data_IF_683096719573
#
_entry.id   IF_683096719573
#
_cell.length_a   1.000
_cell.length_b   1.000
_cell.length_c   1.000
_cell.angle_alpha   90.00
_cell.angle_beta   90.00
_cell.angle_gamma   90.00
#
_symmetry.space_group_name_H-M   'P 1'
#
loop_
_entity.id
_entity.type
_entity.pdbx_description
1 polymer ?
#
# COMPACT_ATOMS: atom_id res chain seq x y z
N UNK A 1 -7.56 -8.06 21.16
CA UNK A 1 -6.59 -8.08 20.32
C UNK A 1 -6.62 -6.90 19.80
N UNK A 2 -4.66 -6.34 19.76
CA UNK A 2 -4.58 -4.76 19.71
C UNK A 2 -3.62 -4.83 18.64
N UNK A 3 -4.29 -3.86 17.75
CA UNK A 3 -3.65 -3.73 16.44
C UNK A 3 -3.45 -2.52 16.33
N UNK A 4 -2.34 -1.82 16.23
CA UNK A 4 -1.81 -0.40 16.42
C UNK A 4 -0.58 -0.45 14.63
N UNK A 5 -1.38 1.08 14.27
CA UNK A 5 -1.33 1.55 13.18
C UNK A 5 -0.52 2.65 13.36
N UNK A 6 1.05 2.52 13.02
CA UNK A 6 1.79 4.01 12.95
C UNK A 6 2.41 4.90 11.73
N UNK A 7 2.99 6.07 11.51
CA UNK A 7 4.00 6.12 10.74
C UNK A 7 5.39 5.57 11.32
N UNK A 8 5.97 4.79 10.33
CA UNK A 8 7.33 4.83 10.27
C UNK A 8 8.52 5.70 9.63
N UNK A 9 9.65 5.78 9.82
CA UNK A 9 10.73 6.42 8.98
C UNK A 9 10.85 4.14 7.76
N UNK A 10 10.45 4.64 6.54
CA UNK A 10 11.24 3.47 5.37
C UNK A 10 12.45 3.38 5.38
N UNK A 11 13.36 4.00 5.94
CA UNK A 11 14.50 3.92 5.75
C UNK A 11 14.98 2.72 7.31
N UNK A 12 14.06 2.83 8.25
CA UNK A 12 14.22 1.89 9.59
C UNK A 12 14.66 0.54 9.37
N UNK A 13 15.30 -0.14 10.32
CA UNK A 13 15.28 -1.71 10.39
C UNK A 13 14.02 -2.47 9.89
N UNK A 14 13.11 -1.87 10.65
CA UNK A 14 11.74 -2.65 10.97
C UNK A 14 11.09 -2.46 9.45
N UNK A 15 10.81 -1.23 9.05
CA UNK A 15 10.64 -0.94 7.39
C UNK A 15 10.80 -2.04 6.58
N UNK A 16 12.27 -1.68 6.74
CA UNK A 16 13.38 -2.22 5.83
C UNK A 16 12.50 -3.87 5.62
N UNK A 17 12.39 -4.73 6.57
CA UNK A 17 12.38 -6.24 7.44
C UNK A 17 10.88 -6.50 6.59
N UNK A 18 9.77 -5.13 6.86
CA UNK A 18 8.41 -5.31 5.83
C UNK A 18 8.63 -5.65 4.61
N UNK A 19 9.43 -4.40 4.08
CA UNK A 19 9.22 -4.49 2.55
C UNK A 19 10.46 -5.40 2.11
N UNK A 20 11.14 -5.75 2.88
CA UNK A 20 11.79 -7.31 1.97
C UNK A 20 10.96 -8.67 2.13
N UNK A 21 10.12 -8.69 3.32
CA UNK A 21 9.16 -9.97 3.22
C UNK A 21 8.55 -9.74 2.23
N UNK A 22 7.49 -8.56 2.14
CA UNK A 22 6.87 -8.37 0.83
C UNK A 22 7.25 -8.89 -0.08
N UNK A 23 8.63 -8.53 -0.90
CA UNK A 23 9.38 -8.63 -1.71
C UNK A 23 9.75 -9.97 -2.51
N UNK A 24 10.16 -10.84 -0.84
CA UNK A 24 10.19 -12.27 -0.86
C UNK A 24 8.59 -12.88 -1.10
N UNK A 25 7.22 -12.72 -0.75
CA UNK A 25 6.34 -13.06 -0.89
C UNK A 25 6.12 -12.58 -2.29
N UNK A 26 6.32 -11.59 -3.12
CA UNK A 26 6.56 -11.62 -4.46
C UNK A 26 6.97 -12.78 -5.47
N UNK A 27 8.27 -12.83 -4.97
CA UNK A 27 9.59 -13.60 -5.76
C UNK A 27 8.78 -15.26 -5.66
N UNK A 28 8.08 -15.27 -4.73
CA UNK A 28 7.78 -16.81 -4.36
C UNK A 28 6.46 -16.65 -5.07
N UNK A 29 5.22 -16.22 -5.13
CA UNK A 29 4.10 -16.05 -5.52
C UNK A 29 3.83 -16.06 -7.15
N UNK A 30 4.88 -15.10 -7.60
CA UNK A 30 5.05 -14.81 -8.92
C UNK A 30 5.03 -15.70 -10.25
N UNK A 31 4.29 -16.13 -11.11
CA UNK A 31 5.32 -17.57 -12.43
C UNK A 31 6.35 -17.15 -12.62
N UNK A 32 7.04 -15.72 -13.01
CA UNK A 32 8.35 -14.95 -13.71
C UNK A 32 8.94 -15.02 -12.54
N UNK A 33 8.87 -14.57 -10.90
CA UNK A 33 9.64 -14.37 -9.67
C UNK A 33 9.10 -12.72 -9.87
N UNK A 34 10.50 -12.01 -8.83
CA UNK A 34 9.98 -10.44 -9.03
C UNK A 34 11.21 -10.32 -9.07
N UNK A 35 11.43 -8.67 -9.40
CA UNK A 35 12.88 -8.07 -9.06
C UNK A 35 11.76 -6.63 -9.65
N UNK A 36 12.24 -6.00 -8.27
CA UNK A 36 12.11 -4.96 -7.68
C UNK A 36 12.21 -3.27 -8.64
N UNK A 37 13.93 -3.68 -9.42
CA UNK A 37 14.14 -2.86 -10.08
C UNK A 37 13.40 -2.65 -11.13
N UNK A 38 13.01 -3.87 -11.62
CA UNK A 38 11.36 -4.12 -13.40
C UNK A 38 10.38 -3.31 -13.02
N UNK A 39 10.14 -2.89 -11.47
CA UNK A 39 8.98 -1.95 -11.38
C UNK A 39 8.92 -0.78 -11.67
N UNK A 40 7.87 0.41 -11.82
CA UNK A 40 7.57 1.45 -11.08
C UNK A 40 7.63 1.80 -9.91
N UNK A 41 8.69 1.34 -8.70
CA UNK A 41 8.79 1.68 -7.62
C UNK A 41 8.75 2.75 -6.75
N UNK A 42 8.51 3.29 -5.48
CA UNK A 42 8.82 4.23 -4.86
C UNK A 42 10.43 3.75 -3.84
N UNK A 43 11.16 4.96 -4.47
CA UNK A 43 12.31 4.51 -3.26
C UNK A 43 11.87 5.06 -2.11
N UNK A 44 12.82 4.51 -0.83
CA UNK A 44 12.03 4.89 0.66
C UNK A 44 11.89 6.62 0.69
N UNK A 45 12.59 6.96 0.10
CA UNK A 45 12.77 8.79 0.22
C UNK A 45 11.56 9.47 -0.33
N UNK A 46 10.68 8.88 -1.49
CA UNK A 46 9.86 8.65 -0.97
C UNK A 46 8.22 8.52 -0.68
N UNK A 47 8.39 7.81 0.50
CA UNK A 47 7.54 7.39 1.24
C UNK A 47 7.32 8.24 2.49
N UNK A 48 8.18 9.60 2.83
CA UNK A 48 8.35 10.35 3.56
C UNK A 48 7.77 11.73 3.42
N UNK A 49 6.94 12.31 4.55
CA UNK A 49 6.63 13.21 4.79
C UNK A 49 7.47 14.55 3.96
N UNK A 50 7.05 15.62 3.22
CA UNK A 50 5.64 15.92 2.40
C UNK A 50 5.34 14.74 1.42
N UNK A 51 6.45 14.11 0.68
CA UNK A 51 6.52 13.30 -0.54
C UNK A 51 5.91 12.22 -0.54
N UNK A 52 5.22 11.88 0.50
CA UNK A 52 4.40 9.87 0.88
C UNK A 52 4.61 10.23 2.40
N UNK A 53 4.39 9.19 2.93
CA UNK A 53 4.23 8.46 3.98
C UNK A 53 4.09 7.01 4.33
N UNK A 54 4.70 6.47 5.09
CA UNK A 54 4.92 4.92 5.41
C UNK A 54 4.27 4.24 6.25
N UNK A 55 3.24 3.54 6.86
CA UNK A 55 2.48 2.93 7.53
C UNK A 55 3.60 1.32 7.96
N UNK A 56 3.47 1.20 9.49
CA UNK A 56 3.45 -0.23 9.82
C UNK A 56 2.25 -0.33 10.50
N UNK A 57 1.91 -1.79 10.53
CA UNK A 57 0.95 -2.52 11.61
C UNK A 57 1.68 -3.39 12.61
N UNK A 58 0.78 -3.49 13.76
CA UNK A 58 1.72 -4.08 14.85
C UNK A 58 0.65 -4.75 15.79
N UNK A 59 0.89 -6.12 15.52
CA UNK A 59 -0.05 -7.02 16.39
C UNK A 59 0.58 -7.92 17.43
N UNK A 60 0.13 -7.24 18.99
CA UNK A 60 0.84 -7.68 19.82
C UNK A 60 2.37 -8.14 20.23
N UNK A 61 2.72 -6.26 19.28
CA UNK A 61 4.26 -5.93 19.24
C UNK A 61 5.03 -6.45 18.31
N UNK A 62 4.54 -7.37 17.77
CA UNK A 62 5.42 -7.60 16.36
C UNK A 62 5.06 -6.66 14.92
N UNK A 63 5.65 -6.40 14.31
CA UNK A 63 5.71 -5.50 13.12
C UNK A 63 4.72 -6.66 11.96
N UNK A 64 3.27 -6.55 11.63
CA UNK A 64 2.49 -7.87 10.70
C UNK A 64 2.84 -6.88 9.59
N UNK A 65 2.59 -5.61 9.28
CA UNK A 65 2.29 -5.62 7.73
C UNK A 65 2.94 -3.91 7.50
N UNK A 66 2.10 -3.53 6.57
CA UNK A 66 3.00 -2.45 5.72
C UNK A 66 1.80 -1.54 4.54
N UNK A 67 2.24 -0.45 4.28
CA UNK A 67 1.68 0.01 3.15
C UNK A 67 2.48 1.47 3.19
N UNK A 68 2.33 2.02 1.97
CA UNK A 68 2.70 3.39 1.65
C UNK A 68 2.47 4.25 0.73
N UNK A 69 2.51 5.30 1.00
CA UNK A 69 1.85 6.28 0.14
C UNK A 69 2.67 6.69 -0.41
N UNK A 70 2.48 7.16 -2.41
CA UNK A 70 3.59 8.33 -2.69
C UNK A 70 2.73 9.51 -2.86
N UNK A 71 2.57 10.87 -3.42
CA UNK A 71 1.97 11.83 -3.43
C UNK A 71 2.74 12.23 -4.17
N UNK A 72 1.59 12.48 -5.88
CA UNK A 72 2.63 12.05 -7.21
C UNK A 72 2.23 13.55 -7.35
N UNK A 73 0.98 14.81 -7.86
CA UNK A 73 0.83 15.27 -7.97
C UNK A 73 -0.45 16.40 -8.11
N UNK A 74 -0.94 17.62 -7.92
CA UNK A 74 -2.49 17.63 -7.92
C UNK A 74 -3.72 17.12 -7.30
N UNK A 75 -2.92 16.84 -5.82
CA UNK A 75 -4.34 15.49 -5.45
C UNK A 75 -4.02 14.49 -6.09
N UNK A 76 -3.30 13.86 -6.14
CA UNK A 76 -2.96 12.47 -6.90
C UNK A 76 -2.11 11.76 -5.93
N UNK A 77 -2.76 10.65 -5.45
CA UNK A 77 -1.62 9.86 -4.23
C UNK A 77 -1.87 8.02 -4.66
N UNK A 78 -0.82 7.79 -4.41
CA UNK A 78 -0.34 5.92 -5.37
C UNK A 78 -0.09 5.25 -4.18
N UNK A 79 -0.75 3.91 -4.03
CA UNK A 79 -1.02 3.21 -2.78
C UNK A 79 0.19 2.43 -3.38
N UNK A 80 1.37 1.99 -1.82
CA UNK A 80 2.13 1.16 -2.38
C UNK A 80 2.40 0.58 -1.07
N UNK A 81 3.12 -1.06 -1.80
CA UNK A 81 3.73 -1.64 -0.87
C UNK A 81 2.59 -2.27 0.10
N UNK A 82 1.45 -2.63 -0.02
CA UNK A 82 0.50 -2.82 1.00
C UNK A 82 0.65 -4.26 0.79
N UNK A 83 0.87 -4.69 2.34
CA UNK A 83 1.63 -6.37 2.67
C UNK A 83 1.26 -6.47 3.86
N UNK A 84 0.35 -7.87 4.06
CA UNK A 84 0.42 -8.51 5.61
C UNK A 84 1.15 -9.67 6.04
N UNK A 85 1.72 -9.96 7.16
CA UNK A 85 2.04 -11.51 7.25
C UNK A 85 1.54 -12.63 6.60
N UNK A 86 1.58 -13.22 5.76
CA UNK A 86 0.27 -14.92 6.22
C UNK A 86 -0.10 -15.23 7.62
N UNK A 87 1.00 -14.74 8.86
CA UNK A 87 0.65 -15.11 10.20
C UNK A 87 -0.61 -14.17 10.29
N UNK A 88 -0.36 -13.13 10.14
CA UNK A 88 -1.47 -11.90 10.74
C UNK A 88 -3.06 -11.73 9.63
N UNK A 89 -3.09 -12.61 8.93
CA UNK A 89 -4.26 -12.83 7.63
C UNK A 89 -5.50 -12.76 8.56
N UNK A 90 -6.51 -12.37 8.01
CA UNK A 90 -7.40 -12.79 8.29
C UNK A 90 -8.45 -11.96 9.71
N UNK A 91 -7.13 -10.92 10.35
CA UNK A 91 -7.47 -10.03 11.10
C UNK A 91 -8.12 -8.92 11.09
N UNK A 92 -8.23 -8.26 9.35
CA UNK A 92 -8.54 -7.41 9.27
C UNK A 92 -7.37 -5.81 9.36
N UNK A 93 -5.74 -6.11 9.35
CA UNK A 93 -5.33 -5.70 9.50
C UNK A 93 -5.12 -4.65 8.25
N UNK A 94 -4.96 -5.32 7.17
CA UNK A 94 -4.56 -5.03 5.55
C UNK A 94 -6.33 -3.85 6.13
N UNK A 95 -7.57 -3.96 6.17
CA UNK A 95 -8.47 -3.15 6.15
C UNK A 95 -7.95 -1.66 6.77
N UNK A 96 -7.59 -1.96 8.15
CA UNK A 96 -7.35 -0.61 8.71
C UNK A 96 -6.29 -0.44 8.46
N UNK A 97 -5.09 -0.93 7.81
CA UNK A 97 -3.79 -0.06 7.23
C UNK A 97 -4.69 0.83 5.50
N UNK A 98 -5.10 0.51 5.25
CA UNK A 98 -6.06 1.23 3.91
C UNK A 98 -6.63 2.61 4.43
N UNK A 99 -7.66 2.32 5.49
CA UNK A 99 -8.53 2.65 6.15
C UNK A 99 -7.77 4.13 6.83
N UNK A 100 -6.31 3.91 7.44
CA UNK A 100 -6.07 4.56 7.66
C UNK A 100 -4.83 5.90 7.20
N UNK A 101 -4.11 5.06 5.68
CA UNK A 101 -3.46 5.41 4.93
C UNK A 101 -4.55 6.44 4.08
N UNK A 102 -5.53 6.01 3.81
CA UNK A 102 -6.70 7.30 3.26
C UNK A 102 -7.10 8.49 4.02
N UNK A 103 -7.32 8.68 5.18
CA UNK A 103 -7.18 9.33 6.23
C UNK A 103 -6.08 10.48 6.08
N UNK A 104 -4.95 9.46 6.41
CA UNK A 104 -3.43 10.94 5.76
C UNK A 104 -3.16 11.31 4.45
N UNK A 105 -3.87 10.42 3.53
CA UNK A 105 -3.85 11.08 2.29
C UNK A 105 -4.87 12.05 1.93
N UNK A 106 -6.23 12.15 2.49
CA UNK A 106 -6.72 13.18 2.50
C UNK A 106 -6.16 14.38 3.19
N UNK A 107 -5.62 14.47 4.44
CA UNK A 107 -4.44 15.62 5.30
C UNK A 107 -3.96 15.67 4.36
N UNK A 108 -2.90 15.26 3.45
CA UNK A 108 -1.78 16.04 2.85
C UNK A 108 -2.11 16.18 1.52
N UNK A 109 -3.73 16.15 1.41
CA UNK A 109 -4.19 17.05 0.41
C UNK A 109 -4.32 15.75 -0.75
N UNK A 110 -4.41 14.83 -0.62
CA UNK A 110 -4.59 13.41 -1.41
C UNK A 110 -6.37 13.83 -2.04
N UNK A 111 -6.34 13.77 -3.01
CA UNK A 111 -8.03 13.48 -3.78
C UNK A 111 -8.21 12.27 -4.25
N UNK A 112 -7.56 11.58 -4.80
CA UNK A 112 -7.58 11.00 -5.66
C UNK A 112 -6.58 9.49 -5.36
N UNK A 113 -6.46 8.46 -5.16
CA UNK A 113 -6.01 7.69 -4.62
C UNK A 113 -5.76 6.41 -5.61
N UNK A 114 -4.80 5.90 -6.56
CA UNK A 114 -4.49 5.38 -7.29
C UNK A 114 -3.62 3.94 -6.98
N UNK A 115 -4.12 3.01 -7.56
CA UNK A 115 -2.84 1.96 -7.26
C UNK A 115 -3.11 0.56 -8.12
N UNK A 116 -1.71 0.02 -8.45
CA UNK A 116 -1.60 -0.78 -9.28
C UNK A 116 -1.76 -2.53 -8.28
N UNK A 117 -2.08 -3.91 -9.37
CA UNK A 117 -1.80 -4.74 -8.49
C UNK A 117 -1.70 -5.92 -9.02
N UNK A 118 -0.79 -6.90 -8.75
CA UNK A 118 -0.87 -8.51 -9.60
C UNK A 118 -2.09 -9.13 -9.71
N UNK A 119 -2.76 -10.02 -10.51
CA UNK A 119 -3.76 -10.83 -10.39
C UNK A 119 -3.41 -12.09 -9.29
N UNK A 120 -1.94 -12.41 -8.58
CA UNK A 120 -2.20 -13.25 -7.96
C UNK A 120 -2.20 -12.85 -6.00
N UNK A 121 -2.61 -11.77 -6.31
CA UNK A 121 -2.69 -11.07 -5.22
C UNK A 121 -4.49 -10.81 -4.79
N UNK A 122 -4.90 -12.07 -5.16
CA UNK A 122 -6.13 -12.21 -4.76
C UNK A 122 -7.35 -11.09 -3.86
N UNK A 123 -6.82 -11.48 -2.69
CA UNK A 123 -7.39 -11.09 -1.17
C UNK A 123 -7.05 -9.67 -1.41
N UNK A 124 -5.90 -8.96 -1.80
CA UNK A 124 -5.74 -7.45 -2.06
C UNK A 124 -6.75 -6.64 -2.91
N UNK A 125 -7.04 -7.74 -3.70
CA UNK A 125 -7.92 -7.08 -5.34
C UNK A 125 -9.07 -7.21 -4.56
N UNK A 126 -9.46 -7.54 -3.65
CA UNK A 126 -11.12 -8.07 -2.87
C UNK A 126 -10.82 -6.84 -1.91
N UNK A 127 -10.04 -6.64 -1.37
CA UNK A 127 -10.13 -5.77 -0.51
C UNK A 127 -10.04 -4.37 -1.19
N UNK A 128 -9.96 -4.19 -2.06
CA UNK A 128 -10.04 -2.43 -3.08
C UNK A 128 -11.27 -2.71 -3.46
N UNK A 129 -11.65 -3.48 -3.76
CA UNK A 129 -12.68 -3.31 -4.25
C UNK A 129 -13.84 -3.35 -3.59
N UNK A 130 -13.91 -3.55 -2.73
CA UNK A 130 -15.08 -3.48 -1.13
C UNK A 130 -14.78 -2.07 -1.30
N UNK A 131 -13.89 -1.84 -1.20
CA UNK A 131 -13.51 -0.34 -0.13
C UNK A 131 -13.59 0.63 -1.43
N UNK A 132 -14.45 0.77 -2.32
CA UNK A 132 -14.60 2.03 -3.00
C UNK A 132 -13.95 2.17 -4.55
N UNK A 133 -12.92 1.28 -4.83
CA UNK A 133 -11.81 0.94 -5.86
C UNK A 133 -12.85 0.70 -7.39
N UNK A 134 -12.65 1.98 -8.23
CA UNK A 134 -12.93 1.16 -9.61
C UNK A 134 -11.91 0.84 -10.81
N UNK A 135 -12.13 -0.35 -11.66
CA UNK A 135 -11.10 -0.47 -12.32
C UNK A 135 -10.69 0.98 -13.44
N UNK A 136 -9.63 1.12 -13.79
CA UNK A 136 -9.23 2.38 -14.70
C UNK A 136 -8.22 1.57 -15.56
N UNK A 137 -7.92 2.50 -16.60
CA UNK A 137 -6.68 2.06 -17.72
C UNK A 137 -5.12 1.84 -17.10
N UNK A 138 -4.53 1.48 -17.66
CA UNK A 138 -3.24 1.31 -16.94
C UNK A 138 -2.30 2.95 -17.26
N UNK A 139 -1.96 3.71 -16.10
CA UNK A 139 -1.35 4.91 -16.09
C UNK A 139 0.19 4.42 -15.75
N UNK A 140 0.75 3.47 -15.75
CA UNK A 140 1.53 2.97 -16.20
C UNK A 140 2.41 1.92 -16.94
N UNK A 141 3.49 1.55 -16.98
CA UNK A 141 4.15 0.05 -17.53
C UNK A 141 4.99 -0.98 -16.75
N UNK A 142 4.37 -0.95 -15.64
CA UNK A 142 4.60 -1.89 -14.80
C UNK A 142 4.37 -3.38 -14.57
N UNK A 143 5.40 -4.05 -15.43
CA UNK A 143 5.23 -5.63 -15.88
C UNK A 143 4.58 -6.35 -15.33
N UNK A 144 4.30 -6.35 -13.72
CA UNK A 144 4.17 -7.41 -12.62
C UNK A 144 2.04 -6.66 -12.39
N UNK A 145 1.85 -5.89 -13.62
CA UNK A 145 0.42 -5.22 -12.73
C UNK A 145 -0.28 -5.48 -13.55
N UNK A 146 -1.72 -6.00 -13.31
CA UNK A 146 -2.52 -6.86 -14.51
C UNK A 146 -3.81 -5.95 -14.19
N UNK A 147 -4.07 -4.96 -12.88
CA UNK A 147 -5.17 -4.38 -12.51
C UNK A 147 -4.58 -3.16 -12.13
N UNK A 148 -5.55 -2.15 -12.77
CA UNK A 148 -5.47 -0.95 -12.07
C UNK A 148 -6.04 -0.06 -11.74
N UNK A 149 -6.56 0.49 -10.41
CA UNK A 149 -7.77 1.01 -9.39
C UNK A 149 -7.28 2.33 -9.11
N UNK A 150 -8.76 3.38 -9.11
CA UNK A 150 -8.54 4.82 -8.43
C UNK A 150 -9.87 4.53 -7.53
N UNK A 151 -9.51 5.26 -6.53
CA UNK A 151 -10.65 5.75 -5.60
C UNK A 151 -10.76 7.39 -5.26
N UNK A 152 -11.95 7.93 -5.22
CA UNK A 152 -11.94 9.70 -4.91
C UNK A 152 -12.30 9.87 -3.84
N UNK A 153 -10.96 9.94 -2.85
CA UNK A 153 -11.33 10.74 -1.30
C UNK A 153 -12.10 11.74 -1.03
N UNK A 154 -12.55 12.38 -2.18
CA UNK A 154 -13.27 13.43 -2.15
C UNK A 154 -14.59 13.28 -1.07
N UNK A 155 -14.98 13.88 -0.01
CA UNK A 155 -16.17 13.83 0.72
C UNK A 155 -15.65 13.21 2.36
N UNK A 156 -14.52 12.44 2.31
CA UNK A 156 -13.73 11.82 3.91
C UNK A 156 -13.23 12.76 4.81
N UNK A 157 -13.30 14.26 4.18
CA UNK A 157 -12.70 15.43 4.77
C UNK A 157 -14.08 15.98 5.12
N UNK A 158 -15.08 15.52 5.25
CA UNK A 158 -16.38 16.97 5.31
C UNK A 158 -17.10 16.20 6.89
N UNK A 159 -16.33 15.13 7.05
CA UNK A 159 -16.68 14.66 8.60
C UNK A 159 -16.38 14.56 9.11
#
# INVERSE_FOLDING_TARGET
MTIIIQAADPFSEEAKRCIQAYFEELQNLLDEGFNPANTVSADPAELLPPSGLFLVAYHEGDCVGCCGLKVKSDGLGELKRMWVSPSARGLGIARQLLETMEQHAVKMGVEVMQLDTNRKLVAARHLYLRHGYVSIKPYNSNPYAHYWFEKRLVGLSEF
#
